data_IF_943929592375
#
_entry.id   IF_943929592375
#
_cell.length_a   1.000
_cell.length_b   1.000
_cell.length_c   1.000
_cell.angle_alpha   90.00
_cell.angle_beta   90.00
_cell.angle_gamma   90.00
#
_symmetry.space_group_name_H-M   'P 1'
#
loop_
_entity.id
_entity.type
_entity.pdbx_description
1 polymer ?
#
# COMPACT_ATOMS: atom_id res chain seq x y z
N UNK A 1 -18.69 -13.94 9.11
CA UNK A 1 -19.31 -14.85 8.18
C UNK A 1 -19.99 -14.78 6.85
N UNK A 2 -21.00 -13.98 6.80
CA UNK A 2 -22.02 -13.82 6.04
C UNK A 2 -20.99 -13.21 4.67
N UNK A 3 -20.57 -11.82 5.38
CA UNK A 3 -19.66 -10.84 4.84
C UNK A 3 -18.91 -11.06 3.99
N UNK A 4 -17.64 -12.03 4.67
CA UNK A 4 -16.77 -12.73 3.72
C UNK A 4 -17.02 -13.35 2.68
N UNK A 5 -18.23 -14.41 3.02
CA UNK A 5 -18.57 -14.97 1.76
C UNK A 5 -19.21 -14.19 0.38
N UNK A 6 -19.97 -13.13 0.47
CA UNK A 6 -20.23 -11.99 0.35
C UNK A 6 -19.05 -11.50 -0.60
N UNK A 7 -17.58 -10.75 0.22
CA UNK A 7 -16.95 -10.14 0.00
C UNK A 7 -16.28 -10.95 -1.23
N UNK A 8 -15.68 -11.96 -0.57
CA UNK A 8 -15.10 -13.20 -1.71
C UNK A 8 -15.75 -13.78 -2.79
N UNK A 9 -16.87 -13.83 -2.93
CA UNK A 9 -17.55 -13.70 -4.57
C UNK A 9 -17.15 -12.44 -5.34
N UNK A 10 -17.56 -11.28 -4.49
CA UNK A 10 -17.51 -10.47 -4.78
C UNK A 10 -16.04 -9.93 -5.98
N UNK A 11 -15.10 -10.29 -5.02
CA UNK A 11 -13.28 -10.12 -5.11
C UNK A 11 -13.48 -11.62 -6.56
N UNK A 12 -14.07 -12.51 -6.56
CA UNK A 12 -13.89 -13.51 -7.43
C UNK A 12 -14.03 -12.91 -8.89
N UNK A 13 -15.73 -12.54 -8.71
CA UNK A 13 -15.92 -11.52 -10.03
C UNK A 13 -15.20 -10.62 -10.41
N UNK A 14 -14.81 -9.72 -10.05
CA UNK A 14 -13.84 -8.97 -10.01
C UNK A 14 -12.67 -9.61 -10.42
N UNK A 15 -11.93 -10.15 -10.28
CA UNK A 15 -10.45 -10.85 -10.68
C UNK A 15 -10.74 -11.69 -11.72
N UNK A 16 -11.92 -12.23 -12.39
CA UNK A 16 -12.40 -12.53 -13.69
C UNK A 16 -12.67 -11.88 -14.60
N UNK A 17 -13.43 -10.67 -14.14
CA UNK A 17 -13.42 -9.67 -15.00
C UNK A 17 -12.48 -8.98 -15.16
N UNK A 18 -11.02 -8.61 -14.29
CA UNK A 18 -9.72 -8.10 -14.46
C UNK A 18 -9.05 -8.57 -15.72
N UNK A 19 -8.85 -10.38 -15.38
CA UNK A 19 -8.10 -11.06 -16.05
C UNK A 19 -8.47 -10.95 -17.30
N UNK A 20 -10.03 -11.23 -17.70
CA UNK A 20 -10.87 -10.36 -19.16
C UNK A 20 -10.73 -9.80 -19.60
N UNK A 21 -10.73 -8.48 -19.07
CA UNK A 21 -10.03 -7.00 -19.80
C UNK A 21 -8.61 -7.78 -20.28
N UNK A 22 -7.50 -7.92 -19.39
CA UNK A 22 -6.26 -8.53 -19.44
C UNK A 22 -5.98 -8.99 -20.93
N UNK A 23 -6.67 -10.09 -21.32
CA UNK A 23 -6.50 -10.94 -22.50
C UNK A 23 -7.01 -9.55 -23.75
N UNK A 24 -7.83 -8.38 -23.84
CA UNK A 24 -8.09 -7.92 -24.32
C UNK A 24 -6.65 -7.16 -24.99
N UNK A 25 -6.03 -6.60 -24.03
CA UNK A 25 -5.24 -5.98 -24.25
C UNK A 25 -3.68 -5.89 -25.70
N UNK A 26 -4.06 -5.31 -26.42
CA UNK A 26 -3.28 -5.48 -27.53
C UNK A 26 -1.84 -5.78 -27.63
N UNK A 27 -1.16 -6.53 -28.16
CA UNK A 27 0.32 -6.79 -28.21
C UNK A 27 0.85 -6.34 -29.31
N UNK A 28 2.08 -5.31 -29.12
CA UNK A 28 2.73 -4.59 -30.85
C UNK A 28 3.52 -5.88 -30.97
N UNK A 29 4.24 -5.92 -32.06
CA UNK A 29 5.40 -7.52 -32.68
C UNK A 29 6.43 -7.36 -31.81
N UNK A 30 6.78 -6.56 -30.90
CA UNK A 30 7.64 -5.75 -30.00
C UNK A 30 7.83 -5.42 -28.63
N UNK A 31 7.08 -6.60 -28.21
CA UNK A 31 6.52 -6.73 -26.84
C UNK A 31 7.30 -7.95 -26.47
N UNK A 32 8.02 -7.73 -25.07
CA UNK A 32 9.03 -8.53 -24.46
C UNK A 32 7.96 -9.84 -24.33
N UNK A 33 8.86 -10.88 -24.39
CA UNK A 33 8.59 -12.54 -23.98
C UNK A 33 7.54 -12.58 -22.90
N UNK A 34 7.55 -11.98 -21.71
CA UNK A 34 6.22 -12.04 -21.01
C UNK A 34 5.16 -11.34 -21.55
N UNK A 35 4.85 -10.15 -21.90
CA UNK A 35 3.71 -9.33 -22.58
C UNK A 35 3.21 -8.70 -21.39
N UNK A 36 2.43 -7.65 -22.01
CA UNK A 36 1.81 -6.72 -20.43
C UNK A 36 0.61 -7.02 -19.87
N UNK A 37 0.32 -8.40 -20.52
CA UNK A 37 -0.37 -9.52 -20.22
C UNK A 37 -0.46 -10.65 -19.05
N UNK A 38 0.70 -10.76 -18.70
CA UNK A 38 1.14 -11.75 -17.45
C UNK A 38 0.59 -11.07 -15.75
N UNK A 39 1.37 -9.39 -16.12
CA UNK A 39 0.94 -8.62 -14.60
C UNK A 39 -0.09 -8.99 -13.99
N UNK A 40 -1.35 -7.89 -15.16
CA UNK A 40 -2.80 -8.09 -14.58
C UNK A 40 -3.68 -9.74 -14.31
N UNK A 41 -2.76 -11.02 -15.39
CA UNK A 41 -3.33 -12.34 -15.06
C UNK A 41 -2.95 -12.47 -14.14
N UNK A 42 -1.42 -12.76 -13.56
CA UNK A 42 -1.02 -12.79 -12.42
C UNK A 42 -1.72 -12.69 -10.74
N UNK A 43 -2.05 -11.33 -10.65
CA UNK A 43 -2.86 -10.20 -10.28
C UNK A 43 -4.11 -10.66 -9.90
N UNK A 44 -5.01 -11.05 -10.97
CA UNK A 44 -6.09 -11.69 -11.16
C UNK A 44 -5.85 -13.10 -10.39
N UNK A 45 -5.26 -13.61 -10.78
CA UNK A 45 -5.48 -15.36 -10.20
C UNK A 45 -5.30 -15.37 -8.97
N UNK A 46 -4.10 -14.71 -8.17
CA UNK A 46 -4.01 -14.83 -6.71
C UNK A 46 -5.13 -13.66 -6.30
N UNK A 47 -5.70 -13.07 -6.65
CA UNK A 47 -6.97 -12.16 -6.18
C UNK A 47 -8.13 -13.18 -5.80
N UNK A 48 -8.42 -14.02 -7.09
CA UNK A 48 -9.85 -15.20 -7.07
C UNK A 48 -9.57 -15.94 -6.46
N UNK A 49 -8.17 -16.62 -5.77
CA UNK A 49 -7.30 -17.39 -4.71
C UNK A 49 -8.13 -17.14 -3.58
N UNK A 50 -7.39 -15.88 -3.17
CA UNK A 50 -7.87 -15.21 -1.82
C UNK A 50 -9.39 -15.22 -1.47
N UNK A 51 -10.15 -14.64 -2.78
CA UNK A 51 -11.51 -14.41 -2.44
C UNK A 51 -12.01 -15.94 -2.38
N UNK A 52 -11.79 -17.19 -3.08
CA UNK A 52 -12.25 -18.45 -2.89
C UNK A 52 -11.44 -19.14 -1.34
N UNK A 53 -10.63 -18.48 -0.69
CA UNK A 53 -9.95 -18.80 0.63
C UNK A 53 -11.42 -18.54 1.55
N UNK A 54 -11.65 -16.68 1.26
CA UNK A 54 -12.85 -15.97 2.11
C UNK A 54 -14.10 -16.68 2.25
N UNK A 55 -14.46 -17.36 0.90
CA UNK A 55 -15.72 -17.91 1.26
C UNK A 55 -15.46 -19.76 1.53
N UNK A 56 -14.40 -20.22 1.32
CA UNK A 56 -14.39 -21.59 2.13
C UNK A 56 -13.73 -21.34 3.93
N UNK A 57 -13.31 -20.85 4.13
CA UNK A 57 -12.61 -19.89 5.13
C UNK A 57 -13.04 -18.74 5.85
N UNK A 58 -14.47 -18.66 6.07
CA UNK A 58 -15.17 -17.47 6.74
C UNK A 58 -14.51 -17.20 7.94
N UNK A 59 -13.85 -15.96 8.20
CA UNK A 59 -13.88 -15.50 9.34
C UNK A 59 -14.88 -15.35 10.37
N UNK A 60 -14.67 -15.24 11.73
CA UNK A 60 -15.69 -14.55 12.44
C UNK A 60 -16.15 -13.10 12.18
N UNK A 61 -17.68 -12.83 12.60
CA UNK A 61 -18.08 -11.66 11.97
C UNK A 61 -16.97 -10.42 12.51
N UNK A 62 -16.76 -9.51 12.09
CA UNK A 62 -15.11 -8.39 12.52
C UNK A 62 -16.64 -7.30 13.56
N UNK A 63 -16.18 -7.75 14.59
CA UNK A 63 -16.88 -6.07 15.15
C UNK A 63 -16.13 -4.63 14.76
N UNK A 64 -17.44 -4.08 14.33
CA UNK A 64 -17.50 -2.62 13.53
C UNK A 64 -16.36 -2.00 14.57
N UNK A 65 -15.39 -1.36 13.92
CA UNK A 65 -14.70 -0.45 14.98
C UNK A 65 -15.19 0.89 15.27
N UNK A 66 -15.23 1.08 16.69
CA UNK A 66 -16.09 2.19 17.47
C UNK A 66 -15.73 3.41 17.39
N UNK A 67 -16.41 4.34 17.27
CA UNK A 67 -16.23 6.12 16.45
C UNK A 67 -14.61 6.51 16.72
N UNK A 68 -14.51 6.49 18.13
CA UNK A 68 -12.85 6.46 18.45
C UNK A 68 -11.61 5.94 16.95
N UNK A 69 -11.88 4.44 16.81
CA UNK A 69 -10.99 3.76 15.97
C UNK A 69 -11.13 4.29 14.68
N UNK A 70 -12.61 4.96 14.37
CA UNK A 70 -12.49 5.79 13.08
C UNK A 70 -12.08 6.67 13.06
N UNK A 71 -11.77 7.60 13.92
CA UNK A 71 -11.24 8.85 14.36
C UNK A 71 -10.08 9.01 13.93
N UNK A 72 -9.23 7.41 14.78
CA UNK A 72 -7.77 6.89 14.26
C UNK A 72 -7.29 6.82 12.68
N UNK A 73 -8.26 6.35 11.82
CA UNK A 73 -8.33 5.87 10.62
C UNK A 73 -8.55 6.78 9.76
N UNK A 74 -9.30 7.92 10.28
CA UNK A 74 -8.92 8.68 9.50
C UNK A 74 -7.95 9.81 9.99
N UNK A 75 -7.68 10.07 10.80
CA UNK A 75 -5.96 10.92 11.23
C UNK A 75 -5.14 9.81 10.39
N UNK A 76 -4.98 9.07 10.20
CA UNK A 76 -3.99 8.28 9.21
C UNK A 76 -4.42 8.16 7.89
N UNK A 77 -5.38 8.31 7.50
CA UNK A 77 -5.71 8.84 6.07
C UNK A 77 -5.16 9.59 5.72
N UNK A 78 -5.85 10.99 6.45
CA UNK A 78 -5.33 12.51 6.19
C UNK A 78 -3.82 12.32 6.64
N UNK A 79 -3.15 12.14 7.23
CA UNK A 79 -1.65 11.64 7.57
C UNK A 79 -0.77 11.81 6.05
N UNK A 80 -1.45 10.10 5.52
CA UNK A 80 -0.84 9.36 4.37
C UNK A 80 -1.42 10.61 2.96
N UNK A 81 -2.13 11.31 2.95
CA UNK A 81 -2.38 12.28 2.14
C UNK A 81 -1.60 13.17 1.91
N UNK A 82 -1.54 14.10 2.89
CA UNK A 82 -0.22 14.81 3.20
C UNK A 82 1.33 14.37 2.94
N UNK A 83 1.29 13.23 3.73
CA UNK A 83 2.63 12.95 3.05
C UNK A 83 3.00 13.09 1.80
N UNK A 84 2.53 12.29 0.66
CA UNK A 84 1.91 11.91 -1.16
C UNK A 84 2.58 13.78 -1.25
N UNK A 85 1.92 14.73 -1.02
CA UNK A 85 1.97 16.06 -1.14
C UNK A 85 3.38 16.50 -0.85
N UNK A 86 3.72 16.44 0.36
CA UNK A 86 5.08 16.93 1.16
C UNK A 86 6.28 15.95 0.32
N UNK A 87 5.90 15.05 -0.25
CA UNK A 87 7.40 13.86 -1.06
C UNK A 87 7.99 14.69 -1.89
N UNK A 88 7.17 15.95 -2.68
CA UNK A 88 7.65 16.82 -3.70
C UNK A 88 8.05 17.55 -3.06
N UNK A 89 8.18 18.82 -2.38
CA UNK A 89 8.80 19.67 -1.77
C UNK A 89 9.93 19.08 -0.84
N UNK A 90 9.59 18.36 -0.20
CA UNK A 90 10.31 18.19 1.54
C UNK A 90 10.84 16.65 1.06
N UNK A 91 11.27 16.39 -0.16
CA UNK A 91 11.89 15.14 -0.83
C UNK A 91 11.12 13.69 0.77
N UNK A 92 11.71 12.69 0.26
CA UNK A 92 11.96 11.44 1.10
C UNK A 92 11.96 11.34 2.70
N UNK A 93 13.04 11.95 3.56
CA UNK A 93 13.22 11.34 4.80
C UNK A 93 12.37 12.03 5.65
N UNK A 94 11.61 13.49 5.55
CA UNK A 94 11.48 14.48 6.70
C UNK A 94 10.24 13.61 6.57
N UNK A 95 9.14 13.81 5.47
CA UNK A 95 7.47 13.49 5.36
C UNK A 95 7.66 12.01 5.94
N UNK A 96 8.34 10.95 5.72
CA UNK A 96 8.35 9.38 6.00
C UNK A 96 8.27 9.28 7.30
N UNK A 97 9.38 9.97 7.56
CA UNK A 97 9.78 9.55 9.36
C UNK A 97 8.72 10.47 10.13
N UNK A 98 7.67 11.11 9.85
CA UNK A 98 6.80 11.94 10.23
C UNK A 98 5.64 11.24 10.38
N UNK A 99 5.30 10.55 8.98
CA UNK A 99 4.18 9.91 8.83
C UNK A 99 4.22 8.58 10.01
N UNK A 100 5.89 7.66 9.69
CA UNK A 100 5.78 6.88 10.16
C UNK A 100 5.87 6.63 11.69
N UNK A 101 6.47 7.82 12.34
CA UNK A 101 6.16 8.18 13.73
C UNK A 101 4.75 8.11 14.20
N UNK A 102 3.90 9.14 13.37
CA UNK A 102 2.49 9.44 13.77
C UNK A 102 1.86 8.05 14.23
N UNK A 103 2.20 7.14 12.77
CA UNK A 103 1.44 5.98 12.72
C UNK A 103 1.78 4.80 13.88
N UNK A 104 2.84 4.73 13.92
CA UNK A 104 3.36 4.51 14.78
C UNK A 104 2.86 4.25 16.58
N UNK A 105 2.84 5.91 16.35
CA UNK A 105 1.81 6.34 17.84
C UNK A 105 0.58 5.74 18.21
N UNK A 106 0.12 6.23 16.85
CA UNK A 106 -1.58 5.23 16.83
C UNK A 106 -1.70 3.65 17.52
N UNK A 107 -0.90 2.98 17.14
CA UNK A 107 -0.83 1.70 17.63
C UNK A 107 -0.09 1.42 19.05
N UNK A 108 0.84 2.10 19.13
CA UNK A 108 1.07 2.44 20.72
C UNK A 108 1.68 3.57 20.91
N UNK A 109 0.94 4.42 21.73
CA UNK A 109 0.98 6.22 22.33
C UNK A 109 2.05 6.00 23.05
N UNK A 110 3.50 5.32 22.58
CA UNK A 110 5.17 5.59 23.07
C UNK A 110 5.66 6.54 22.25
N UNK A 111 5.67 8.41 22.35
CA UNK A 111 6.35 8.80 21.56
C UNK A 111 7.74 8.65 21.68
N UNK A 112 8.92 8.59 21.97
CA UNK A 112 10.03 8.07 21.73
C UNK A 112 10.20 7.08 21.38
N UNK A 113 9.84 5.70 21.16
CA UNK A 113 9.82 4.19 20.49
C UNK A 113 9.26 5.22 18.84
N UNK A 114 7.94 5.65 19.15
CA UNK A 114 7.67 6.09 17.91
C UNK A 114 8.48 6.79 16.75
N UNK A 115 9.20 7.31 17.39
CA UNK A 115 10.15 8.67 16.57
C UNK A 115 10.90 7.66 16.12
N UNK A 116 11.71 7.23 17.13
CA UNK A 116 12.61 6.27 16.60
C UNK A 116 13.09 5.33 15.68
N UNK A 117 11.33 4.70 15.62
CA UNK A 117 10.76 3.86 14.41
C UNK A 117 10.95 4.33 13.17
N UNK A 118 9.91 5.86 13.11
CA UNK A 118 9.37 6.39 12.05
C UNK A 118 11.29 6.76 11.53
N UNK A 119 11.95 7.56 12.05
CA UNK A 119 13.48 7.79 11.37
C UNK A 119 14.06 6.67 11.24
N UNK A 120 14.06 5.18 11.90
CA UNK A 120 14.40 4.17 11.54
C UNK A 120 14.36 3.94 10.13
N UNK A 121 13.12 3.47 10.10
CA UNK A 121 12.12 3.46 8.87
C UNK A 121 12.54 4.21 7.96
N UNK A 122 12.12 5.42 7.84
CA UNK A 122 12.61 6.43 7.00
C UNK A 122 14.23 6.77 6.51
N UNK A 123 15.20 6.32 6.83
CA UNK A 123 16.73 5.97 6.51
C UNK A 123 16.95 4.84 6.52
N UNK A 124 16.42 3.58 6.53
CA UNK A 124 16.45 2.25 6.43
C UNK A 124 15.38 2.05 4.94
N UNK A 125 14.45 2.97 4.67
CA UNK A 125 13.75 2.19 3.34
C UNK A 125 14.75 3.54 2.29
N UNK A 126 14.72 4.72 2.80
CA UNK A 126 15.65 5.20 1.91
C UNK A 126 17.02 4.66 1.31
N UNK A 127 17.61 4.12 2.27
CA UNK A 127 18.82 3.26 2.11
C UNK A 127 18.42 2.14 0.58
N UNK A 128 17.60 1.50 1.07
CA UNK A 128 17.02 0.48 0.16
C UNK A 128 16.91 1.03 -1.19
N UNK A 129 15.99 1.59 -1.75
CA UNK A 129 15.23 2.84 -2.58
C UNK A 129 16.21 3.07 -3.43
N UNK A 130 17.19 3.87 -2.65
CA UNK A 130 18.31 4.83 -3.32
C UNK A 130 19.49 4.03 -3.83
N UNK A 131 19.45 2.83 -2.71
CA UNK A 131 21.25 2.28 -2.85
C UNK A 131 21.12 0.96 -3.48
N UNK A 132 20.18 0.16 -3.33
CA UNK A 132 19.71 -1.20 -3.57
C UNK A 132 18.74 -1.45 -4.36
N UNK A 133 17.76 -0.59 -5.30
CA UNK A 133 16.82 -0.28 -5.57
C UNK A 133 17.44 0.66 -7.02
N UNK A 134 17.94 1.76 -7.05
CA UNK A 134 19.00 2.62 -7.87
C UNK A 134 17.67 3.61 -8.28
N UNK A 135 16.95 3.76 -7.07
CA UNK A 135 15.65 4.44 -7.50
C UNK A 135 16.48 5.99 -7.28
N UNK A 136 15.88 6.76 -8.07
CA UNK A 136 15.97 9.06 -7.96
C UNK A 136 15.20 9.45 -6.96
N UNK A 137 15.60 8.89 -5.75
CA UNK A 137 14.68 9.60 -4.35
C UNK A 137 15.59 10.61 -4.14
N UNK A 138 15.13 11.88 -4.18
CA UNK A 138 15.62 13.13 -3.41
C UNK A 138 15.19 13.36 -1.74
N UNK A 139 16.40 12.91 -1.47
CA UNK A 139 16.67 12.92 0.11
C UNK A 139 15.96 13.88 1.06
N UNK A 140 16.52 15.34 0.74
CA UNK A 140 15.88 16.81 1.75
C UNK A 140 15.22 17.72 0.62
N UNK A 141 14.54 18.75 1.20
CA UNK A 141 13.72 19.38 0.39
C UNK A 141 14.88 20.04 -0.25
N UNK A 142 14.62 20.57 -1.79
CA UNK A 142 15.49 21.37 -2.41
C UNK A 142 16.12 22.50 -2.11
N UNK A 143 15.46 23.16 -1.10
CA UNK A 143 15.52 24.73 -0.65
C UNK A 143 16.53 23.87 0.35
N UNK A 144 17.38 23.06 0.16
CA UNK A 144 18.35 22.41 1.34
C UNK A 144 19.10 22.20 0.38
N UNK A 145 18.83 21.95 -0.90
CA UNK A 145 20.22 21.37 -2.02
C UNK A 145 21.00 22.25 -3.21
N UNK A 146 20.54 23.20 -2.76
CA UNK A 146 21.06 24.24 -3.78
C UNK A 146 20.77 24.09 -4.77
#
# INVERSE_FOLDING_TARGET
MTGDRIFGLVVILVALAYVASATQIQTSFLSDPVGPRAFPILIGCVAAICGLVMILRPDPEADWPGLRTLGRLAVALVALVVYAYLLKPLGFLIPTAVVAALLGYQIRPRAAPAILSGIGLSVGLFVIFRFALGLGLVALPRALMG
#
